data_IF_457714211322
#
_entry.id   IF_457714211322
#
_cell.length_a   1.000
_cell.length_b   1.000
_cell.length_c   1.000
_cell.angle_alpha   90.00
_cell.angle_beta   90.00
_cell.angle_gamma   90.00
#
_symmetry.space_group_name_H-M   'P 1'
#
loop_
_entity.id
_entity.type
_entity.pdbx_description
1 polymer ?
#
# COMPACT_ATOMS: atom_id res chain seq x y z
N UNK A 1 5.77 14.62 17.23
CA UNK A 1 6.87 13.92 18.03
C UNK A 1 7.35 12.60 17.49
N UNK A 2 8.05 12.31 17.34
CA UNK A 2 9.51 11.48 16.71
C UNK A 2 9.33 10.06 17.91
N UNK A 3 9.10 9.12 17.78
CA UNK A 3 9.30 8.11 19.13
C UNK A 3 10.88 7.76 18.96
N UNK A 4 11.55 7.80 20.71
CA UNK A 4 12.88 7.60 20.98
C UNK A 4 12.89 5.92 20.28
N UNK A 5 12.15 5.30 19.78
CA UNK A 5 12.36 3.81 19.16
C UNK A 5 12.57 3.80 17.45
N UNK A 6 12.08 5.07 17.05
CA UNK A 6 12.32 5.23 15.61
C UNK A 6 13.45 4.73 15.50
N UNK A 7 14.53 3.79 14.05
CA UNK A 7 15.62 4.09 13.52
C UNK A 7 15.68 4.54 12.12
N UNK A 8 16.92 5.24 12.21
CA UNK A 8 17.03 5.96 10.86
C UNK A 8 16.68 5.70 9.56
N UNK A 9 16.11 4.08 9.73
CA UNK A 9 15.86 3.36 7.87
C UNK A 9 14.32 3.43 7.85
N UNK A 10 14.15 3.65 6.78
CA UNK A 10 12.75 4.15 6.45
C UNK A 10 12.56 4.15 5.25
N UNK A 11 11.51 3.40 4.63
CA UNK A 11 11.46 3.99 3.28
C UNK A 11 11.35 5.71 3.05
N UNK A 12 11.78 5.79 1.63
CA UNK A 12 12.14 7.22 0.84
C UNK A 12 10.73 7.97 1.39
N UNK A 13 9.76 6.86 0.98
CA UNK A 13 8.23 7.46 0.73
C UNK A 13 7.72 7.73 2.19
N UNK A 14 8.02 7.24 3.06
CA UNK A 14 7.16 6.82 4.91
C UNK A 14 6.97 8.66 4.92
N UNK A 15 5.88 8.47 5.84
CA UNK A 15 5.04 9.76 6.38
C UNK A 15 4.49 11.22 5.17
N UNK A 16 4.91 10.46 3.20
CA UNK A 16 4.04 10.99 2.35
C UNK A 16 3.20 10.06 2.19
N UNK A 17 3.65 8.78 1.79
CA UNK A 17 2.61 7.70 1.15
C UNK A 17 1.95 7.60 2.54
N UNK A 18 0.47 7.04 2.19
CA UNK A 18 -0.73 6.73 3.10
C UNK A 18 -0.19 5.08 3.37
N UNK A 19 0.27 4.54 2.38
CA UNK A 19 0.54 2.96 2.90
C UNK A 19 1.39 2.77 4.38
N UNK A 20 2.23 2.83 4.61
CA UNK A 20 2.90 2.41 6.04
C UNK A 20 2.20 2.94 7.17
N UNK A 21 2.34 2.35 9.01
CA UNK A 21 1.82 3.42 9.85
C UNK A 21 2.88 3.44 10.30
N UNK A 22 3.68 1.62 10.81
CA UNK A 22 4.33 1.59 11.55
C UNK A 22 6.43 1.13 11.18
N UNK A 23 6.26 1.40 10.00
CA UNK A 23 7.43 1.21 9.44
C UNK A 23 8.95 1.65 10.05
N UNK A 24 8.68 2.89 10.45
CA UNK A 24 9.65 3.51 10.84
C UNK A 24 10.28 3.16 12.41
N UNK A 25 9.39 1.85 12.85
CA UNK A 25 9.79 1.31 14.11
C UNK A 25 10.78 -0.47 13.48
N UNK A 26 11.75 -0.51 14.38
CA UNK A 26 12.46 -1.79 14.74
C UNK A 26 10.86 -3.35 14.55
N UNK A 27 11.17 -4.19 13.28
CA UNK A 27 10.25 -4.68 13.01
C UNK A 27 9.66 -5.96 14.86
N UNK A 28 10.72 -5.89 15.44
CA UNK A 28 9.80 -5.92 16.83
C UNK A 28 9.45 -5.32 18.15
N UNK A 29 9.41 -3.93 18.02
CA UNK A 29 8.78 -3.08 18.08
C UNK A 29 7.64 -3.06 17.73
N UNK A 30 6.99 -3.00 16.56
CA UNK A 30 6.07 -3.06 15.94
C UNK A 30 5.37 -3.58 16.02
N UNK A 31 5.79 -5.14 16.47
CA UNK A 31 4.88 -6.81 16.94
C UNK A 31 4.40 -6.35 18.42
N UNK A 32 5.05 -5.71 19.70
CA UNK A 32 4.92 -5.24 20.65
C UNK A 32 3.71 -4.78 20.38
N UNK A 33 3.88 -3.34 19.81
CA UNK A 33 3.07 -2.39 19.88
C UNK A 33 1.48 -2.97 19.43
N UNK A 34 1.14 -4.16 18.47
CA UNK A 34 0.03 -4.51 17.91
C UNK A 34 -0.46 -5.64 18.45
N UNK A 35 0.36 -6.04 19.66
CA UNK A 35 0.54 -6.93 20.45
C UNK A 35 -0.51 -6.32 21.69
N UNK A 36 0.32 -5.45 22.43
CA UNK A 36 -0.53 -4.34 23.33
C UNK A 36 -1.90 -3.99 23.05
N UNK A 37 -2.08 -3.67 21.66
CA UNK A 37 -3.26 -3.14 21.16
C UNK A 37 -4.50 -4.32 21.22
N UNK A 38 -4.12 -5.59 20.75
CA UNK A 38 -5.27 -6.35 20.63
C UNK A 38 -5.39 -6.96 22.10
N UNK A 39 -3.66 -7.62 22.41
CA UNK A 39 -4.82 -7.99 24.01
C UNK A 39 -5.31 -7.09 24.46
N UNK A 40 -4.99 -5.30 24.44
CA UNK A 40 -5.88 -4.41 25.27
C UNK A 40 -7.56 -4.28 24.98
N UNK A 41 -7.85 -4.79 23.75
CA UNK A 41 -9.32 -4.52 23.03
C UNK A 41 -9.83 -5.71 23.74
N UNK A 42 -9.35 -6.93 23.37
CA UNK A 42 -9.90 -8.06 24.25
C UNK A 42 -10.08 -8.27 25.70
N UNK A 43 -9.26 -7.61 26.20
CA UNK A 43 -9.30 -7.58 27.89
C UNK A 43 -10.32 -6.80 28.08
N UNK A 44 -10.95 -5.57 27.46
CA UNK A 44 -12.08 -4.63 27.69
C UNK A 44 -13.29 -5.37 27.55
N UNK A 45 -13.37 -6.61 26.49
CA UNK A 45 -14.56 -7.45 26.31
C UNK A 45 -14.43 -9.05 27.25
N UNK A 46 -13.12 -9.49 26.95
CA UNK A 46 -13.10 -11.32 27.84
C UNK A 46 -12.77 -10.95 28.99
N UNK A 47 -12.45 -10.03 30.11
CA UNK A 47 -12.27 -9.83 31.57
C UNK A 47 -13.58 -9.44 32.14
N UNK A 48 -14.46 -9.49 31.06
CA UNK A 48 -15.49 -9.11 31.65
C UNK A 48 -16.59 -10.83 31.82
N UNK A 49 -15.70 -11.60 31.01
CA UNK A 49 -16.86 -13.37 31.26
C UNK A 49 -16.73 -13.74 31.90
N UNK A 50 -17.14 -14.90 32.75
CA UNK A 50 -16.54 -16.08 33.86
C UNK A 50 -16.37 -16.81 33.59
N UNK A 51 -15.70 -17.21 32.39
CA UNK A 51 -14.38 -18.37 31.91
C UNK A 51 -12.89 -17.11 31.46
N UNK A 52 -12.58 -18.25 32.16
CA UNK A 52 -10.74 -17.79 32.14
C UNK A 52 -10.63 -17.80 30.52
N UNK A 53 -9.66 -16.73 30.25
CA UNK A 53 -9.31 -16.74 28.99
C UNK A 53 -7.51 -16.28 29.51
N UNK A 54 -6.91 -16.89 27.87
CA UNK A 54 -5.40 -16.68 27.61
C UNK A 54 -5.28 -15.76 26.37
N UNK A 55 -4.18 -15.42 26.77
CA UNK A 55 -3.93 -14.31 25.50
C UNK A 55 -2.08 -15.19 24.88
N UNK A 56 -2.13 -15.87 23.73
CA UNK A 56 -1.32 -16.95 23.54
C UNK A 56 0.20 -15.95 22.98
N UNK A 57 -0.26 -14.78 22.40
CA UNK A 57 0.90 -13.76 22.03
C UNK A 57 0.50 -13.22 20.79
N UNK A 58 2.09 -12.65 19.99
CA UNK A 58 1.23 -12.74 18.39
C UNK A 58 2.67 -12.93 17.68
N UNK A 59 1.95 -14.08 16.40
CA UNK A 59 3.27 -14.49 15.63
C UNK A 59 3.52 -13.41 14.84
N UNK A 60 4.74 -13.31 14.57
CA UNK A 60 5.76 -12.68 13.69
C UNK A 60 5.73 -13.21 12.33
N UNK A 61 5.70 -12.42 11.24
CA UNK A 61 5.94 -12.77 10.32
C UNK A 61 7.29 -13.20 10.25
N UNK A 62 7.82 -14.05 9.30
CA UNK A 62 8.99 -14.69 8.55
C UNK A 62 9.62 -13.65 7.98
N UNK A 63 9.31 -12.60 7.18
CA UNK A 63 10.04 -11.57 6.44
C UNK A 63 9.05 -10.19 6.53
N UNK A 64 10.04 -9.36 7.51
CA UNK A 64 9.46 -8.09 7.74
C UNK A 64 9.60 -7.16 6.97
N UNK A 65 10.07 -7.52 5.58
CA UNK A 65 9.95 -6.88 4.61
C UNK A 65 9.28 -8.08 3.25
N UNK A 66 9.17 -6.90 2.07
CA UNK A 66 8.64 -7.70 0.96
C UNK A 66 7.46 -8.76 0.88
N UNK A 67 6.83 -8.76 2.45
CA UNK A 67 5.56 -9.58 2.67
C UNK A 67 4.23 -9.55 1.95
N UNK A 68 4.15 -8.40 1.01
CA UNK A 68 2.64 -8.06 0.70
C UNK A 68 2.65 -9.10 -0.56
N UNK A 69 1.68 -9.69 -0.43
CA UNK A 69 1.12 -10.34 -1.72
C UNK A 69 0.36 -9.89 -2.62
N UNK A 70 -0.71 -9.18 -2.36
CA UNK A 70 -1.29 -8.12 -3.19
C UNK A 70 -1.37 -6.59 -3.10
N UNK A 71 -1.15 -5.63 -4.09
CA UNK A 71 -1.46 -4.43 -4.06
C UNK A 71 -2.19 -3.87 -5.17
N UNK A 72 -3.06 -3.16 -4.78
CA UNK A 72 -3.57 -2.07 -5.81
C UNK A 72 -2.89 -0.89 -5.53
N UNK A 73 -2.43 -0.49 -6.79
CA UNK A 73 -2.05 0.93 -7.04
C UNK A 73 -3.23 1.88 -7.61
N UNK A 74 -3.24 2.84 -7.49
CA UNK A 74 -3.94 3.94 -8.11
C UNK A 74 -3.48 4.86 -9.15
N UNK A 75 -3.32 5.08 -10.07
CA UNK A 75 -3.44 5.96 -11.39
C UNK A 75 -3.98 7.49 -10.35
N UNK A 76 -3.39 8.47 -10.95
CA UNK A 76 -3.30 9.72 -10.87
C UNK A 76 -2.29 10.70 -10.82
N UNK A 77 -2.52 12.15 -10.51
CA UNK A 77 -1.12 12.93 -10.54
C UNK A 77 -0.95 13.24 -9.13
N UNK A 78 0.33 13.85 -8.65
CA UNK A 78 1.11 14.12 -7.36
C UNK A 78 0.83 15.34 -6.65
N UNK A 79 0.21 16.29 -7.74
CA UNK A 79 -0.39 17.33 -7.45
C UNK A 79 -1.23 17.53 -8.77
N UNK A 80 -1.63 18.51 -8.63
CA UNK A 80 -2.94 18.89 -9.64
C UNK A 80 -2.34 19.24 -11.27
N UNK A 81 -2.67 18.42 -11.95
CA UNK A 81 -2.16 18.80 -13.76
C UNK A 81 -1.07 18.23 -13.52
N UNK A 82 -0.30 17.58 -12.95
CA UNK A 82 1.36 16.92 -13.10
C UNK A 82 1.26 15.88 -13.49
N UNK A 83 2.17 15.24 -13.71
CA UNK A 83 2.56 13.90 -14.65
C UNK A 83 1.91 13.13 -14.08
N UNK A 84 1.82 11.61 -15.03
CA UNK A 84 0.89 10.52 -14.35
C UNK A 84 1.87 9.80 -13.34
N UNK A 85 0.81 9.58 -12.67
CA UNK A 85 1.99 8.95 -11.40
C UNK A 85 0.59 7.61 -11.23
N UNK A 86 1.63 6.23 -10.94
CA UNK A 86 1.14 4.89 -10.37
C UNK A 86 1.23 4.70 -9.09
N UNK A 87 0.57 4.75 -7.98
CA UNK A 87 1.21 3.93 -6.54
C UNK A 87 0.02 4.49 -5.34
N UNK A 88 0.23 5.15 -4.35
CA UNK A 88 -0.70 5.12 -3.31
C UNK A 88 -1.16 6.11 -2.86
N UNK A 89 -2.34 6.15 -2.49
CA UNK A 89 -2.44 7.74 -1.97
C UNK A 89 -1.43 8.47 -0.65
N UNK A 90 -1.19 9.97 -1.26
CA UNK A 90 -0.80 10.47 -0.27
C UNK A 90 -1.33 10.39 1.01
N UNK A 91 -0.40 10.89 1.94
CA UNK A 91 -1.09 10.56 3.86
C UNK A 91 -2.01 11.67 3.57
N UNK A 92 -3.15 11.89 4.05
CA UNK A 92 -4.00 13.17 5.01
C UNK A 92 -4.51 13.70 2.96
N UNK A 93 -4.10 13.18 1.90
CA UNK A 93 -5.28 13.52 0.59
C UNK A 93 -5.84 12.46 -0.27
N UNK A 94 -7.29 12.88 -0.57
CA UNK A 94 -8.10 11.75 -1.16
C UNK A 94 -7.76 11.75 -2.61
N UNK A 95 -6.70 12.84 -3.26
CA UNK A 95 -6.69 13.04 -4.81
C UNK A 95 -5.31 12.39 -4.98
N UNK A 96 -4.49 13.63 -4.07
CA UNK A 96 -2.65 12.92 -5.01
C UNK A 96 -2.33 11.47 -4.89
N UNK A 97 -1.75 10.77 -5.80
CA UNK A 97 -1.06 9.47 -5.43
C UNK A 97 0.42 9.94 -5.57
N UNK A 98 1.29 9.17 -5.05
CA UNK A 98 2.82 9.08 -4.57
C UNK A 98 2.73 8.01 -5.36
N UNK A 99 4.16 8.21 -6.34
CA UNK A 99 4.39 7.00 -7.15
C UNK A 99 5.75 6.24 -6.25
N UNK A 100 5.16 4.98 -6.07
CA UNK A 100 5.99 3.97 -5.20
C UNK A 100 7.09 3.25 -5.54
N UNK A 101 8.00 3.46 -6.58
CA UNK A 101 8.78 2.73 -7.38
C UNK A 101 9.48 1.70 -6.10
N UNK A 102 9.98 2.64 -4.95
CA UNK A 102 10.85 1.83 -4.05
C UNK A 102 10.34 0.98 -2.81
N UNK A 103 9.07 0.73 -3.16
CA UNK A 103 8.54 0.18 -2.10
C UNK A 103 8.72 -0.86 -1.03
N UNK A 104 9.12 -0.91 -0.19
CA UNK A 104 9.73 -2.05 0.44
C UNK A 104 9.07 -3.14 1.12
N UNK A 105 7.40 -3.20 1.03
CA UNK A 105 6.83 -3.98 1.80
C UNK A 105 6.36 -5.17 0.75
N UNK A 106 6.49 -4.70 -0.88
CA UNK A 106 6.71 -5.70 -2.20
C UNK A 106 7.56 -6.01 -2.17
N UNK A 107 7.71 -7.02 -3.10
CA UNK A 107 9.18 -7.80 -3.74
C UNK A 107 9.40 -6.64 -5.31
N UNK A 108 10.74 -7.08 -5.57
CA UNK A 108 11.13 -6.68 -6.89
C UNK A 108 10.37 -6.54 -8.53
N UNK A 109 9.25 -7.69 -8.59
CA UNK A 109 8.13 -7.87 -9.40
C UNK A 109 7.33 -6.96 -9.40
N UNK A 110 6.98 -6.27 -8.67
CA UNK A 110 5.60 -5.47 -8.13
C UNK A 110 6.17 -3.75 -8.67
N UNK A 111 7.49 -3.70 -8.01
CA UNK A 111 8.04 -2.49 -8.60
C UNK A 111 8.12 -2.57 -10.32
N UNK A 112 8.99 -3.28 -10.81
CA UNK A 112 8.95 -3.47 -12.12
C UNK A 112 7.55 -3.10 -12.63
N UNK A 113 7.02 -4.26 -12.06
CA UNK A 113 5.41 -4.16 -12.89
C UNK A 113 5.12 -2.09 -13.06
N UNK A 114 5.00 -1.85 -12.04
CA UNK A 114 4.44 -1.06 -11.60
C UNK A 114 5.17 0.59 -12.68
N UNK A 115 6.47 -0.06 -12.52
CA UNK A 115 6.90 1.37 -13.46
C UNK A 115 7.22 0.86 -14.91
N UNK A 116 6.79 -0.15 -15.01
CA UNK A 116 7.08 -0.52 -16.49
C UNK A 116 5.14 -0.14 -17.10
N UNK A 117 4.35 -0.69 -16.56
CA UNK A 117 2.55 -0.07 -16.73
C UNK A 117 2.62 1.53 -16.44
N UNK A 118 3.74 2.46 -15.61
CA UNK A 118 3.42 3.82 -15.90
C UNK A 118 4.00 4.91 -16.63
N UNK A 119 4.86 3.65 -17.31
CA UNK A 119 5.88 4.40 -17.68
C UNK A 119 5.60 4.52 -19.59
N UNK A 120 4.22 2.98 -19.52
CA UNK A 120 3.55 2.66 -21.00
C UNK A 120 2.72 3.90 -21.00
N UNK A 121 1.83 3.71 -20.06
CA UNK A 121 0.47 4.94 -20.11
C UNK A 121 1.20 6.14 -20.18
N UNK A 122 2.41 6.60 -19.71
CA UNK A 122 2.63 8.04 -19.31
C UNK A 122 3.33 8.46 -21.17
N UNK A 123 3.51 7.39 -21.42
CA UNK A 123 4.22 7.75 -23.03
C UNK A 123 3.22 7.82 -23.98
N UNK A 124 2.36 6.95 -23.97
CA UNK A 124 1.00 6.66 -24.78
C UNK A 124 -0.04 7.63 -24.10
N UNK A 125 -0.08 8.68 -23.34
CA UNK A 125 -0.71 9.67 -22.93
C UNK A 125 -2.06 9.51 -22.66
N UNK A 126 -2.43 8.59 -22.23
CA UNK A 126 -3.71 7.97 -21.56
C UNK A 126 -3.90 8.30 -20.15
N UNK A 127 -5.09 9.22 -20.52
CA UNK A 127 -5.96 9.63 -19.21
C UNK A 127 -6.44 8.95 -18.43
N UNK A 128 -6.18 9.07 -16.66
CA UNK A 128 -6.61 8.42 -15.52
C UNK A 128 -7.76 9.19 -15.15
N UNK A 129 -8.31 8.50 -14.23
CA UNK A 129 -9.99 8.91 -13.77
C UNK A 129 -10.08 9.69 -12.98
N UNK A 130 -10.42 11.30 -13.12
CA UNK A 130 -10.53 11.61 -12.11
C UNK A 130 -12.17 11.93 -11.63
N UNK A 131 -12.23 12.13 -10.38
CA UNK A 131 -12.83 11.55 -9.50
C UNK A 131 -14.16 13.03 -9.54
N UNK A 132 -13.27 14.29 -9.53
CA UNK A 132 -14.34 15.75 -9.79
C UNK A 132 -15.28 15.48 -11.09
N UNK A 133 -14.82 15.32 -12.25
CA UNK A 133 -15.39 15.11 -13.00
C UNK A 133 -16.02 14.31 -13.87
N UNK A 134 -15.43 12.56 -12.95
CA UNK A 134 -15.59 11.94 -13.64
C UNK A 134 -15.35 11.40 -14.91
N UNK A 135 -14.37 11.62 -15.72
CA UNK A 135 -13.88 11.29 -16.98
C UNK A 135 -12.46 11.02 -16.71
N UNK A 136 -12.10 10.19 -17.44
CA UNK A 136 -10.46 9.78 -17.79
C UNK A 136 -10.47 8.29 -17.66
N UNK A 137 -9.78 7.35 -17.92
CA UNK A 137 -9.60 5.76 -18.40
C UNK A 137 -8.95 5.36 -17.44
N UNK A 138 -7.81 5.53 -16.84
CA UNK A 138 -6.92 4.65 -15.87
C UNK A 138 -7.71 4.56 -14.87
N UNK A 139 -7.66 3.94 -13.35
CA UNK A 139 -8.02 3.19 -12.78
C UNK A 139 -7.64 2.98 -11.58
N UNK A 140 -7.21 1.70 -11.46
CA UNK A 140 -6.15 0.79 -10.23
C UNK A 140 -5.41 -0.05 -11.62
N UNK A 141 -4.41 -0.65 -10.89
CA UNK A 141 -3.22 -1.68 -11.17
C UNK A 141 -3.65 -2.42 -9.88
N UNK A 142 -3.86 -3.73 -10.23
CA UNK A 142 -3.81 -5.12 -9.17
C UNK A 142 -2.67 -5.84 -9.37
N UNK A 143 -2.05 -6.03 -8.43
CA UNK A 143 -0.81 -7.46 -8.60
C UNK A 143 -0.97 -7.91 -7.36
N UNK A 144 -1.11 -8.92 -7.99
CA UNK A 144 -1.05 -10.16 -7.06
C UNK A 144 -0.14 -11.60 -7.44
N UNK A 145 0.70 -11.80 -6.12
CA UNK A 145 1.95 -12.87 -6.70
C UNK A 145 1.53 -14.32 -5.49
N UNK A 146 1.54 -15.31 -5.95
CA UNK A 146 1.44 -16.69 -5.11
C UNK A 146 2.76 -16.53 -4.36
N UNK A 147 2.41 -17.13 -3.01
CA UNK A 147 3.82 -16.91 -2.40
C UNK A 147 4.37 -18.14 -2.23
N UNK A 148 3.98 -19.02 -2.92
CA UNK A 148 4.13 -20.98 -3.06
C UNK A 148 4.53 -20.61 -4.05
N UNK A 149 4.43 -20.43 -5.62
CA UNK A 149 4.10 -20.88 -6.62
C UNK A 149 4.71 -20.27 -7.71
N UNK A 150 5.16 -18.55 -7.12
CA UNK A 150 5.63 -17.11 -7.67
C UNK A 150 4.41 -16.79 -8.53
N UNK A 151 3.79 -17.91 -8.90
CA UNK A 151 2.66 -17.07 -9.91
C UNK A 151 2.56 -15.51 -9.89
N UNK A 152 1.86 -14.86 -10.88
CA UNK A 152 1.97 -13.39 -11.14
C UNK A 152 0.62 -13.65 -11.49
N UNK A 153 -0.43 -12.50 -11.17
CA UNK A 153 -1.70 -11.57 -11.69
C UNK A 153 -1.93 -10.46 -12.06
N UNK A 154 -1.72 -9.90 -12.74
CA UNK A 154 -2.10 -8.38 -13.27
C UNK A 154 -3.73 -8.12 -13.88
N UNK A 155 -4.21 -7.25 -13.31
CA UNK A 155 -5.00 -6.79 -14.19
C UNK A 155 -5.30 -5.28 -13.76
N UNK A 156 -5.47 -4.85 -14.79
CA UNK A 156 -5.76 -3.42 -15.01
C UNK A 156 -6.83 -2.75 -15.06
N UNK A 157 -7.57 -2.33 -14.27
CA UNK A 157 -8.86 -1.65 -13.92
C UNK A 157 -9.18 -0.12 -14.83
N UNK A 158 -10.18 0.09 -15.34
CA UNK A 158 -10.60 1.33 -16.01
C UNK A 158 -11.60 1.41 -16.19
N UNK A 159 -12.30 2.61 -16.43
CA UNK A 159 -13.83 2.84 -17.14
C UNK A 159 -14.14 2.52 -18.56
N UNK A 160 -15.69 2.37 -18.61
CA UNK A 160 -16.05 2.49 -20.21
C UNK A 160 -15.63 3.28 -20.68
N UNK A 161 -14.55 4.83 -20.47
CA UNK A 161 -14.42 5.28 -21.53
C UNK A 161 -13.34 5.35 -22.19
N UNK A 162 -13.37 4.46 -23.59
CA UNK A 162 -12.34 3.79 -23.96
C UNK A 162 -11.65 4.87 -24.40
N UNK A 163 -9.97 4.74 -24.79
CA UNK A 163 -9.06 6.12 -24.93
C UNK A 163 -8.71 6.01 -26.80
N UNK A 164 -8.91 4.62 -26.86
CA UNK A 164 -8.90 4.08 -28.37
C UNK A 164 -9.92 4.21 -29.53
N UNK A 165 -11.02 4.65 -28.87
CA UNK A 165 -12.57 5.04 -29.27
C UNK A 165 -11.88 6.46 -30.57
N UNK A 166 -11.14 5.97 -31.31
CA UNK A 166 -11.26 7.00 -32.48
C UNK A 166 -11.98 6.94 -34.07
#
# INVERSE_FOLDING_TARGET
>A
EKSPLETGRTCSLFGLCGGCTYLSLPYEEQLKVKEEQVKRLLDSVLNKQEEAWAFEGIKGSPKAYEYRNKMEFSFGDEYKDGPLALGMHKRGSFYDIVTVADCEIVDADYRLILQTVRDYFARVKVSFFHRMSHEGYLRHLLVRKASRTGEILVALVTTSQDPWQG
#
